data_IF_050221522803
#
_entry.id   IF_050221522803
#
_cell.length_a   1.000
_cell.length_b   1.000
_cell.length_c   1.000
_cell.angle_alpha   90.00
_cell.angle_beta   90.00
_cell.angle_gamma   90.00
#
_symmetry.space_group_name_H-M   'P 1'
#
loop_
_entity.id
_entity.type
_entity.pdbx_description
1 polymer ?
#
# COMPACT_ATOMS: atom_id res chain seq x y z
N UNK A 1 -54.60 46.12 63.22
CA UNK A 1 -52.85 45.44 63.61
C UNK A 1 -52.84 44.96 62.64
N UNK A 2 -52.73 44.75 61.16
CA UNK A 2 -52.05 43.45 60.54
C UNK A 2 -50.79 43.24 60.28
N UNK A 3 -50.34 41.83 60.15
CA UNK A 3 -48.79 41.92 60.32
C UNK A 3 -48.98 40.84 58.56
N UNK A 4 -47.77 40.97 57.87
CA UNK A 4 -47.91 40.19 56.91
C UNK A 4 -47.33 38.21 57.02
N UNK A 5 -47.79 37.58 56.65
CA UNK A 5 -46.92 35.86 56.70
C UNK A 5 -46.45 36.30 54.61
N UNK A 6 -45.32 36.57 55.06
CA UNK A 6 -44.88 36.23 53.79
C UNK A 6 -43.87 34.67 54.11
N UNK A 7 -44.38 33.80 53.01
CA UNK A 7 -43.58 32.17 52.92
C UNK A 7 -42.52 32.19 51.84
N UNK A 8 -41.58 32.04 51.89
CA UNK A 8 -40.30 32.25 50.95
C UNK A 8 -40.92 30.78 50.07
N UNK A 9 -40.29 31.02 48.51
CA UNK A 9 -40.04 29.91 47.72
C UNK A 9 -38.94 29.62 47.92
N UNK A 10 -38.85 28.11 48.25
CA UNK A 10 -37.69 27.74 48.27
C UNK A 10 -37.30 26.78 47.03
N UNK A 11 -36.46 27.36 46.01
CA UNK A 11 -35.89 26.75 44.95
C UNK A 11 -34.82 25.91 45.02
N UNK A 12 -34.97 24.46 44.94
CA UNK A 12 -34.27 23.45 44.56
C UNK A 12 -33.60 23.92 43.36
N UNK A 13 -32.58 24.10 43.29
CA UNK A 13 -30.91 23.64 42.04
C UNK A 13 -31.01 22.82 41.82
N UNK A 14 -31.08 21.24 40.90
CA UNK A 14 -30.14 20.14 40.67
C UNK A 14 -29.16 20.65 39.70
N UNK A 15 -28.51 20.49 40.55
CA UNK A 15 -26.60 20.48 39.68
C UNK A 15 -26.54 19.01 39.07
N UNK A 16 -26.90 18.58 37.65
CA UNK A 16 -26.31 17.77 37.31
C UNK A 16 -24.90 17.54 37.04
N UNK A 17 -24.44 16.90 37.27
CA UNK A 17 -23.07 16.94 37.50
C UNK A 17 -22.78 15.95 35.91
N UNK A 18 -22.68 16.16 35.02
CA UNK A 18 -22.63 15.97 34.00
C UNK A 18 -20.55 15.74 34.11
N UNK A 19 -20.70 14.07 34.26
CA UNK A 19 -18.78 13.52 34.15
C UNK A 19 -18.74 14.04 32.45
N UNK A 20 -17.43 15.15 32.63
CA UNK A 20 -17.04 15.57 31.30
C UNK A 20 -16.01 14.22 30.90
N UNK A 21 -16.43 12.70 30.45
CA UNK A 21 -15.42 11.92 29.62
C UNK A 21 -14.74 13.03 28.86
N UNK A 22 -13.06 13.52 29.33
CA UNK A 22 -12.09 13.70 28.45
C UNK A 22 -11.89 12.85 27.58
N UNK A 23 -12.25 12.26 26.21
CA UNK A 23 -12.35 11.70 25.02
C UNK A 23 -11.04 12.28 24.99
N UNK A 24 -9.74 11.67 25.16
CA UNK A 24 -8.44 12.53 24.25
C UNK A 24 -8.92 12.13 22.81
N UNK A 25 -8.41 13.55 22.53
CA UNK A 25 -8.77 13.79 20.85
C UNK A 25 -7.84 12.50 19.97
N UNK A 26 -7.94 11.75 19.62
CA UNK A 26 -6.83 11.04 18.63
C UNK A 26 -6.14 11.58 18.81
N UNK A 27 -5.07 10.92 19.18
CA UNK A 27 -3.61 11.49 19.02
C UNK A 27 -2.92 11.23 17.54
N UNK A 28 -2.71 12.16 17.07
CA UNK A 28 -2.27 12.66 15.52
C UNK A 28 -1.99 11.79 15.34
N UNK A 29 -2.68 10.73 14.05
CA UNK A 29 -2.38 9.34 13.67
C UNK A 29 -0.85 9.75 13.44
N UNK A 30 -0.06 8.68 13.70
CA UNK A 30 1.42 8.75 13.33
C UNK A 30 1.12 8.41 11.57
N UNK A 31 1.93 9.02 10.83
CA UNK A 31 1.07 8.77 9.65
C UNK A 31 2.89 8.43 8.52
N UNK A 32 2.89 7.96 7.58
CA UNK A 32 4.40 7.43 6.67
C UNK A 32 4.65 8.46 5.98
N UNK A 33 5.66 8.91 5.63
CA UNK A 33 6.14 10.03 4.36
C UNK A 33 6.16 8.55 3.43
N UNK A 34 5.20 7.98 2.48
CA UNK A 34 5.69 7.20 1.50
C UNK A 34 6.09 7.46 0.38
N UNK A 35 6.45 6.54 -0.48
CA UNK A 35 7.39 6.57 -1.44
C UNK A 35 6.74 6.98 -3.10
N UNK A 36 7.14 7.72 -3.70
CA UNK A 36 6.79 7.96 -4.55
C UNK A 36 6.80 7.30 -5.63
N UNK A 37 5.55 6.30 -6.11
CA UNK A 37 5.40 5.62 -7.07
C UNK A 37 5.71 5.63 -9.03
N UNK A 38 5.19 6.92 -8.88
CA UNK A 38 5.16 7.83 -10.11
C UNK A 38 6.69 8.25 -10.50
N UNK A 39 7.62 7.53 -9.95
CA UNK A 39 8.93 7.02 -10.37
C UNK A 39 9.15 5.83 -11.07
N UNK A 40 8.35 4.73 -11.23
CA UNK A 40 8.58 3.87 -11.30
C UNK A 40 8.78 3.81 -13.25
N UNK A 41 9.77 3.47 -13.99
CA UNK A 41 9.59 3.61 -15.44
C UNK A 41 10.35 4.80 -15.90
N UNK A 42 10.38 5.65 -14.85
CA UNK A 42 11.63 7.24 -15.67
C UNK A 42 13.03 6.62 -15.27
N UNK A 43 13.76 7.52 -16.30
CA UNK A 43 15.10 7.36 -16.44
C UNK A 43 15.46 7.69 -14.81
N UNK A 44 17.03 6.39 -14.86
CA UNK A 44 17.73 6.99 -14.19
C UNK A 44 18.15 8.45 -13.75
N UNK A 45 18.58 9.19 -15.16
CA UNK A 45 19.63 10.52 -15.38
C UNK A 45 18.69 11.66 -15.28
N UNK A 46 17.50 11.63 -14.63
CA UNK A 46 16.65 12.25 -14.48
C UNK A 46 16.65 12.55 -12.59
N UNK A 47 16.30 13.78 -12.47
CA UNK A 47 16.12 14.28 -11.44
C UNK A 47 15.07 13.84 -10.79
N UNK A 48 14.71 12.80 -9.89
CA UNK A 48 13.52 12.24 -9.47
C UNK A 48 12.87 12.99 -8.02
N UNK A 49 11.62 13.00 -7.42
CA UNK A 49 11.43 12.77 -5.94
C UNK A 49 10.92 10.74 -5.35
N UNK A 50 11.83 11.00 -4.95
CA UNK A 50 11.80 9.28 -4.34
C UNK A 50 10.33 9.63 -3.19
N UNK A 51 10.55 10.22 -2.53
CA UNK A 51 9.38 10.92 -1.76
C UNK A 51 8.05 11.68 -1.72
N UNK A 52 6.83 11.18 -1.97
CA UNK A 52 5.73 12.15 -1.45
C UNK A 52 6.21 13.44 -0.27
N UNK A 53 5.82 14.47 -1.30
CA UNK A 53 5.13 15.67 0.03
C UNK A 53 5.23 15.44 1.61
N UNK A 54 5.94 15.50 2.71
CA UNK A 54 5.84 15.39 4.03
C UNK A 54 4.96 16.09 4.47
N UNK A 55 3.80 15.55 5.53
CA UNK A 55 3.04 16.40 5.95
C UNK A 55 3.59 16.64 7.38
N UNK A 56 2.35 17.23 8.09
CA UNK A 56 3.34 17.51 9.52
C UNK A 56 2.22 16.21 10.20
N UNK A 57 3.58 15.58 11.23
CA UNK A 57 3.61 14.22 11.72
C UNK A 57 3.89 13.11 10.89
N UNK A 58 4.52 13.59 10.22
CA UNK A 58 4.39 12.24 9.00
C UNK A 58 6.20 11.68 9.67
N UNK A 59 6.18 10.36 9.47
CA UNK A 59 7.35 9.77 10.15
C UNK A 59 8.22 9.74 8.61
N UNK A 60 9.44 9.85 8.27
CA UNK A 60 10.49 9.35 7.41
C UNK A 60 11.13 8.36 7.36
N UNK A 61 10.90 7.88 5.93
CA UNK A 61 11.63 6.54 6.13
C UNK A 61 13.62 6.30 7.00
N UNK A 62 13.66 6.07 7.13
CA UNK A 62 14.96 5.35 7.90
C UNK A 62 16.33 5.09 6.62
N UNK A 63 15.54 4.44 5.43
CA UNK A 63 16.20 3.88 4.11
C UNK A 63 15.25 3.89 3.33
N UNK A 64 16.18 4.20 2.15
CA UNK A 64 15.20 4.08 1.11
C UNK A 64 16.12 3.12 -0.33
N UNK A 65 16.01 2.11 -0.13
CA UNK A 65 16.66 1.13 -2.02
C UNK A 65 15.85 1.19 -2.98
N UNK A 66 16.46 1.46 -3.93
CA UNK A 66 15.83 1.67 -5.54
C UNK A 66 16.46 0.61 -6.40
N UNK A 67 15.70 0.20 -6.99
CA UNK A 67 15.95 -0.88 -7.95
C UNK A 67 15.72 -0.45 -9.40
N UNK A 68 17.48 -0.06 -10.69
CA UNK A 68 17.40 0.59 -11.48
C UNK A 68 17.78 -0.67 -12.46
N UNK A 69 17.36 -0.92 -13.55
CA UNK A 69 17.48 -1.82 -14.90
C UNK A 69 17.41 -1.07 -15.65
N UNK A 70 17.96 -1.19 -16.93
CA UNK A 70 17.87 -0.82 -18.16
C UNK A 70 18.07 0.83 -17.95
N UNK A 71 18.66 1.25 -17.26
CA UNK A 71 18.41 3.05 -16.31
C UNK A 71 17.16 3.12 -16.30
N UNK A 72 16.32 2.02 -15.95
CA UNK A 72 14.97 2.51 -15.43
C UNK A 72 14.73 2.40 -14.07
N UNK A 73 13.76 2.60 -13.04
CA UNK A 73 13.56 2.29 -11.44
C UNK A 73 12.27 1.62 -11.93
N UNK A 74 12.56 0.37 -11.20
CA UNK A 74 11.51 -0.62 -11.17
C UNK A 74 11.14 -1.11 -10.17
N UNK A 75 11.51 -1.03 -8.43
CA UNK A 75 11.69 -1.31 -7.61
C UNK A 75 11.82 -0.39 -6.11
N UNK A 76 11.55 -0.68 -5.26
CA UNK A 76 12.09 0.01 -3.91
C UNK A 76 11.60 -0.32 -2.69
N UNK A 77 12.74 -0.80 -1.88
CA UNK A 77 12.40 -0.88 -0.73
C UNK A 77 12.33 0.02 0.21
N UNK A 78 11.07 0.17 1.56
CA UNK A 78 11.43 1.41 2.55
C UNK A 78 11.21 1.16 3.55
N UNK A 79 12.08 1.54 4.18
CA UNK A 79 12.44 0.94 5.77
C UNK A 79 11.94 2.05 6.64
N UNK A 80 11.46 2.53 7.68
CA UNK A 80 10.59 2.59 8.77
C UNK A 80 11.57 2.25 9.95
N UNK A 81 11.53 3.51 11.14
CA UNK A 81 12.07 2.94 12.80
C UNK A 81 10.83 1.83 13.07
N UNK A 82 11.55 0.77 13.83
CA UNK A 82 10.69 0.30 14.89
C UNK A 82 9.63 0.44 15.75
N UNK A 83 9.48 1.63 15.99
CA UNK A 83 8.22 2.42 16.62
C UNK A 83 7.27 2.75 16.14
N UNK A 84 7.12 2.35 14.67
CA UNK A 84 5.84 2.22 13.64
C UNK A 84 5.31 0.56 13.81
N UNK A 85 4.64 0.85 14.20
CA UNK A 85 3.45 -0.70 14.06
C UNK A 85 2.95 -0.93 12.67
N UNK A 86 2.85 -2.27 12.55
CA UNK A 86 2.15 -2.44 10.96
C UNK A 86 0.93 -1.94 10.67
N UNK A 87 0.17 -1.73 11.98
CA UNK A 87 -1.21 -1.41 12.27
C UNK A 87 -1.48 -0.10 11.19
N UNK A 88 -0.07 0.86 12.07
CA UNK A 88 -0.09 2.25 11.76
C UNK A 88 0.32 2.72 9.80
N UNK A 89 1.68 1.89 9.80
CA UNK A 89 1.77 1.89 8.48
C UNK A 89 0.95 1.49 7.34
N UNK A 90 0.20 0.36 7.68
CA UNK A 90 -1.36 0.07 6.90
C UNK A 90 -2.04 1.04 6.56
N UNK A 91 -2.19 1.22 7.62
CA UNK A 91 -3.37 2.75 7.70
C UNK A 91 -2.51 3.85 6.96
N UNK A 92 -1.92 3.95 7.15
CA UNK A 92 -1.03 4.95 5.87
C UNK A 92 -1.15 5.02 4.86
N UNK A 93 -0.49 3.37 4.09
CA UNK A 93 -0.53 2.94 2.90
C UNK A 93 -2.27 3.25 2.48
N UNK A 94 -3.02 2.92 3.28
CA UNK A 94 -4.47 2.74 2.75
C UNK A 94 -5.42 4.00 2.82
N UNK A 95 -4.41 4.85 3.25
CA UNK A 95 -4.91 6.61 2.61
C UNK A 95 -4.97 6.69 1.04
N UNK A 96 -3.64 5.97 0.47
CA UNK A 96 -3.34 6.57 -1.03
C UNK A 96 -4.24 4.62 -1.76
N UNK A 97 -3.62 3.57 -1.12
CA UNK A 97 -3.81 2.57 -1.90
C UNK A 97 -5.14 1.29 -1.34
N UNK A 98 -6.26 1.81 -0.86
CA UNK A 98 -6.97 1.11 -0.16
C UNK A 98 -7.92 0.02 -0.98
N UNK A 99 -7.96 1.20 -2.52
CA UNK A 99 -8.67 0.39 -3.35
C UNK A 99 -7.94 -0.97 -3.21
N UNK A 100 -6.17 -1.31 -3.67
CA UNK A 100 -5.78 -2.25 -4.21
C UNK A 100 -5.41 -2.59 -3.22
N UNK A 101 -5.85 -3.24 -2.09
CA UNK A 101 -5.81 -4.06 -0.91
C UNK A 101 -6.10 -5.41 -1.46
N UNK A 102 -5.42 -6.37 -1.37
CA UNK A 102 -5.77 -7.56 -1.26
C UNK A 102 -6.58 -8.50 0.12
N UNK A 103 -7.93 -8.54 -0.73
CA UNK A 103 -8.76 -9.23 0.69
C UNK A 103 -8.40 -10.48 1.94
N UNK A 104 -7.13 -11.27 0.88
CA UNK A 104 -7.17 -12.52 1.61
C UNK A 104 -5.45 -11.65 3.30
N UNK A 105 -5.11 -10.31 2.60
CA UNK A 105 -4.08 -10.09 3.31
C UNK A 105 -5.31 -8.73 4.01
N UNK A 106 -6.41 -8.50 4.43
CA UNK A 106 -6.32 -7.38 4.72
C UNK A 106 -6.45 -7.62 6.36
N UNK A 107 -6.91 -8.45 6.62
CA UNK A 107 -7.10 -9.19 8.25
C UNK A 107 -5.28 -9.69 8.74
N UNK A 108 -4.55 -9.56 8.01
CA UNK A 108 -3.27 -10.15 8.15
C UNK A 108 -2.29 -9.51 9.19
N UNK A 109 -1.99 -9.73 10.77
CA UNK A 109 -1.53 -8.97 11.40
C UNK A 109 -0.29 -8.69 11.11
N UNK A 110 0.86 -9.65 10.20
CA UNK A 110 2.26 -9.58 9.91
C UNK A 110 2.60 -9.03 8.66
N UNK A 111 1.83 -8.87 7.65
CA UNK A 111 1.63 -8.40 5.93
C UNK A 111 0.49 -8.13 5.49
N UNK A 112 0.97 -6.92 4.66
CA UNK A 112 -0.08 -6.16 4.09
C UNK A 112 0.23 -6.24 1.94
N UNK A 113 -0.60 -6.65 1.54
CA UNK A 113 -0.25 -6.06 0.07
C UNK A 113 -1.67 -5.79 -0.71
N UNK A 114 -0.69 -5.01 -1.50
CA UNK A 114 -1.65 -4.06 -2.29
C UNK A 114 -1.18 -4.06 -3.89
N UNK A 115 -1.98 -4.25 -4.89
CA UNK A 115 -1.99 -4.59 -6.18
C UNK A 115 -2.92 -3.73 -7.21
N UNK A 116 -2.38 -2.50 -7.77
CA UNK A 116 -2.74 -2.35 -8.62
C UNK A 116 -2.36 -2.79 -9.78
N UNK A 117 -3.13 -3.11 -10.86
CA UNK A 117 -2.84 -4.04 -12.08
C UNK A 117 -3.10 -2.71 -13.10
N UNK A 118 -4.02 -1.91 -12.96
CA UNK A 118 -3.94 -0.81 -14.16
C UNK A 118 -2.42 -0.15 -14.51
N UNK A 119 -1.79 0.33 -13.28
CA UNK A 119 -0.53 0.88 -13.50
C UNK A 119 0.85 -0.04 -13.25
N UNK A 120 0.18 -1.37 -13.28
CA UNK A 120 0.61 -2.28 -13.18
C UNK A 120 1.88 -2.36 -11.76
N UNK A 121 1.79 -2.40 -10.56
CA UNK A 121 2.79 -2.57 -9.90
C UNK A 121 1.58 -2.78 -8.30
N UNK A 122 2.73 -3.47 -6.97
CA UNK A 122 2.12 -3.69 -5.92
C UNK A 122 2.91 -3.03 -4.76
N UNK A 123 2.32 -3.37 -3.99
CA UNK A 123 2.77 -2.60 -3.01
C UNK A 123 2.78 -3.73 -1.71
N UNK A 124 3.79 -4.47 -1.14
CA UNK A 124 4.18 -5.10 0.09
C UNK A 124 4.49 -4.25 1.69
N UNK A 125 3.64 -4.69 2.23
CA UNK A 125 4.12 -4.18 3.87
C UNK A 125 4.15 -5.88 4.75
N UNK A 126 5.54 -5.48 4.97
CA UNK A 126 5.95 -6.48 6.09
C UNK A 126 6.49 -5.55 7.65
N UNK A 127 6.88 -6.28 8.63
CA UNK A 127 7.87 -5.86 9.52
C UNK A 127 8.76 -7.31 9.83
N UNK A 128 10.40 -7.12 9.64
CA UNK A 128 11.23 -7.64 10.75
C UNK A 128 11.62 -7.30 11.47
N UNK A 129 12.80 -8.10 12.44
CA UNK A 129 13.16 -7.68 13.86
C UNK A 129 13.00 -6.52 14.42
N UNK A 130 13.75 -5.53 13.14
CA UNK A 130 13.87 -4.28 13.64
C UNK A 130 13.16 -2.92 13.02
N UNK A 131 12.08 -3.15 11.88
CA UNK A 131 11.95 -1.95 11.09
C UNK A 131 10.47 -2.66 10.86
N UNK A 132 10.19 -1.63 10.33
CA UNK A 132 8.63 -1.30 9.23
C UNK A 132 9.00 -1.54 7.97
N UNK A 133 8.90 -2.65 7.16
CA UNK A 133 8.89 -2.32 5.90
C UNK A 133 8.13 -2.48 5.05
N UNK A 134 8.41 -1.32 3.73
CA UNK A 134 7.33 -1.24 2.62
C UNK A 134 8.39 -1.43 1.38
N UNK A 135 7.82 -2.39 0.42
CA UNK A 135 8.58 -2.67 -0.89
C UNK A 135 7.02 -2.84 -1.73
N UNK A 136 7.69 -1.93 -3.01
CA UNK A 136 7.00 -1.11 -4.03
C UNK A 136 7.73 -2.05 -5.32
N UNK A 137 6.96 -2.74 -6.18
CA UNK A 137 7.63 -3.35 -7.30
C UNK A 137 6.57 -2.78 -8.60
N UNK A 138 7.24 -2.81 -9.83
CA UNK A 138 6.38 -2.50 -10.66
C UNK A 138 6.55 -3.84 -11.84
N UNK A 139 5.46 -4.70 -12.04
CA UNK A 139 5.28 -5.90 -12.83
C UNK A 139 4.98 -5.40 -14.12
N UNK A 140 5.89 -4.50 -15.17
CA UNK A 140 5.57 -4.45 -17.13
C UNK A 140 5.61 -5.81 -16.87
N UNK A 141 5.12 -5.92 -17.93
CA UNK A 141 4.91 -7.01 -18.87
C UNK A 141 6.79 -6.92 -19.36
N UNK A 142 7.12 -8.42 -19.75
CA UNK A 142 8.66 -8.55 -19.69
C UNK A 142 8.80 -7.30 -21.02
N UNK A 143 9.85 -6.84 -21.02
CA UNK A 143 10.04 -6.02 -21.92
C UNK A 143 10.11 -6.06 -23.04
N UNK A 144 9.70 -5.52 -24.47
CA UNK A 144 9.68 -5.84 -25.81
C UNK A 144 9.73 -6.28 -26.47
N UNK A 145 11.53 -6.46 -26.31
CA UNK A 145 12.37 -7.51 -26.36
C UNK A 145 12.05 -8.95 -26.00
N UNK A 146 11.97 -9.02 -25.05
CA UNK A 146 11.54 -10.73 -25.07
C UNK A 146 10.73 -10.84 -25.37
N UNK A 147 9.62 -10.24 -25.67
CA UNK A 147 8.05 -10.58 -26.47
C UNK A 147 8.26 -10.98 -27.65
N UNK A 148 9.78 -9.99 -28.55
CA UNK A 148 9.77 -10.42 -29.84
C UNK A 148 10.38 -11.65 -30.00
N UNK A 149 11.80 -12.13 -28.88
CA UNK A 149 12.21 -13.28 -28.85
C UNK A 149 11.47 -14.28 -28.61
N UNK A 150 10.85 -14.29 -27.87
CA UNK A 150 9.54 -15.67 -27.68
C UNK A 150 9.02 -16.16 -28.44
N UNK A 151 8.34 -15.05 -29.85
CA UNK A 151 7.41 -14.41 -30.33
C UNK A 151 8.26 -15.35 -31.73
N UNK A 152 9.54 -14.47 -32.18
CA UNK A 152 10.31 -15.51 -33.00
C UNK A 152 10.97 -16.98 -32.87
N UNK A 153 10.85 -17.19 -31.35
CA UNK A 153 11.46 -18.39 -30.88
C UNK A 153 10.20 -19.62 -31.08
N UNK A 154 8.96 -18.91 -30.99
CA UNK A 154 7.78 -19.72 -31.06
C UNK A 154 7.46 -20.23 -32.96
N UNK A 155 7.65 -19.09 -32.74
CA UNK A 155 7.63 -18.79 -34.98
C UNK A 155 8.75 -20.29 -35.19
N UNK A 156 9.97 -19.60 -35.09
CA UNK A 156 10.95 -21.23 -35.51
C UNK A 156 10.52 -22.57 -34.95
N UNK A 157 9.99 -22.41 -33.97
CA UNK A 157 9.68 -24.47 -32.85
C UNK A 157 8.41 -24.32 -34.15
N UNK A 158 7.46 -23.57 -34.47
CA UNK A 158 6.20 -23.72 -35.27
C UNK A 158 6.55 -24.44 -36.66
N UNK A 159 7.34 -23.78 -37.17
CA UNK A 159 8.03 -23.40 -38.75
C UNK A 159 9.18 -25.21 -38.61
N UNK A 160 9.20 -25.57 -37.66
CA UNK A 160 10.42 -26.90 -37.40
C UNK A 160 9.54 -28.21 -37.18
N UNK A 161 8.53 -27.87 -36.41
CA UNK A 161 7.28 -29.03 -36.27
C UNK A 161 6.36 -29.50 -37.87
N UNK A 162 6.32 -30.75 -37.76
CA UNK A 162 5.36 -31.21 -38.39
C UNK A 162 4.28 -31.33 -38.25
N UNK A 163 3.10 -31.43 -39.15
CA UNK A 163 2.14 -31.20 -39.04
C UNK A 163 1.03 -32.48 -37.56
N UNK A 164 1.66 -33.54 -38.15
CA UNK A 164 1.54 -34.69 -36.86
C UNK A 164 1.54 -33.97 -35.27
N UNK A 165 3.00 -33.61 -35.20
CA UNK A 165 3.83 -32.99 -34.17
C UNK A 165 2.63 -31.80 -33.43
N UNK A 166 2.23 -30.92 -34.19
CA UNK A 166 0.79 -29.71 -33.90
C UNK A 166 -0.32 -30.92 -33.75
N UNK A 167 -1.07 -31.48 -34.46
CA UNK A 167 -1.51 -32.17 -33.67
C UNK A 167 -1.77 -32.96 -32.66
N UNK A 168 -1.01 -33.51 -32.19
CA UNK A 168 -0.56 -34.39 -31.02
C UNK A 168 -0.56 -33.20 -29.80
N UNK A 169 0.05 -32.10 -30.06
CA UNK A 169 -0.02 -31.22 -28.99
C UNK A 169 -1.37 -31.08 -28.74
N UNK A 170 -1.99 -30.25 -29.93
CA UNK A 170 -3.34 -29.46 -29.40
C UNK A 170 -4.28 -30.82 -28.80
N UNK A 171 -4.36 -31.76 -29.22
CA UNK A 171 -5.24 -33.05 -29.02
C UNK A 171 -4.71 -32.98 -27.33
N UNK A 172 -3.58 -32.81 -26.73
CA UNK A 172 -3.02 -33.40 -25.38
C UNK A 172 -3.35 -31.97 -25.12
N UNK A 173 -3.44 -30.71 -25.29
CA UNK A 173 -4.19 -29.59 -24.56
C UNK A 173 -5.50 -29.25 -24.44
N UNK A 174 -6.58 -29.56 -24.90
CA UNK A 174 -7.72 -30.16 -24.76
C UNK A 174 -7.81 -30.99 -24.18
N UNK A 175 -6.95 -31.99 -23.37
CA UNK A 175 -7.37 -32.88 -22.28
C UNK A 175 -7.03 -32.72 -20.91
N UNK A 176 -6.20 -31.70 -21.13
CA UNK A 176 -6.18 -31.04 -19.42
C UNK A 176 -7.37 -30.03 -19.20
N UNK A 177 -8.22 -29.51 -20.04
CA UNK A 177 -9.38 -29.00 -19.25
C UNK A 177 -10.48 -29.83 -18.99
#
# INVERSE_FOLDING_TARGET
MASPYFRSLAMVFWIATSAIVVRGEPTSELRLQLFNVAIFGQSSDKAVKLLLSKRDGEVEPETVLVDIGEGRFYAATVRYPKNISLEQARSALNIVYKKWERKSFAKNSTMGIWRNEDDKFSVQLSQDDDNTVVIYIKYDSLPKRVEGIVENALKELINEATPEELEAASESLRSEE
#
